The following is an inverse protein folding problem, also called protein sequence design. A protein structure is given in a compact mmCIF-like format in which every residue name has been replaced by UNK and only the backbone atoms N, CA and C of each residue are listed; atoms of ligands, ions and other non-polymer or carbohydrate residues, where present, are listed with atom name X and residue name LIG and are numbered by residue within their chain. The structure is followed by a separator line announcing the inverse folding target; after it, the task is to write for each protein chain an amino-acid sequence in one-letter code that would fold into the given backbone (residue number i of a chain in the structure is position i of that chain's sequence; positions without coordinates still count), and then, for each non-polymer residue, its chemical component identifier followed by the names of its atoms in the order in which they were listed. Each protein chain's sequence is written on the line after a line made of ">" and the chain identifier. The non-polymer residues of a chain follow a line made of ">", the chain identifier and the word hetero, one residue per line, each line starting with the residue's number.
data_IF_761836037023
#
_entry.id   IF_761836037023
#
_cell.length_a   1.000
_cell.length_b   1.000
_cell.length_c   1.000
_cell.angle_alpha   90.00
_cell.angle_beta   90.00
_cell.angle_gamma   90.00
#
_symmetry.space_group_name_H-M   'P 1'
#
loop_
_entity.id
_entity.type
_entity.pdbx_description
1 polymer ?
#
# COMPACT_ATOMS: atom_id res chain seq x y z
N UNK A 1 3.45 29.08 -8.36
CA UNK A 1 5.42 29.09 -7.94
C UNK A 1 5.10 27.66 -8.92
N UNK A 2 6.39 27.43 -9.09
CA UNK A 2 6.61 25.81 -9.31
C UNK A 2 6.80 24.97 -7.84
N UNK A 3 5.45 24.39 -8.00
CA UNK A 3 5.33 23.21 -7.10
C UNK A 3 6.21 21.77 -6.87
N UNK A 4 6.82 21.90 -6.00
CA UNK A 4 7.78 20.62 -6.51
C UNK A 4 6.90 19.48 -5.95
N UNK A 5 6.88 18.34 -6.69
CA UNK A 5 6.01 16.82 -6.59
C UNK A 5 6.30 16.47 -5.50
N UNK A 6 5.38 16.13 -4.70
CA UNK A 6 5.52 15.60 -3.06
C UNK A 6 5.94 14.20 -3.65
N UNK A 7 5.45 13.51 -5.05
CA UNK A 7 5.84 12.15 -5.19
C UNK A 7 7.51 11.65 -5.53
N UNK A 8 7.88 12.68 -6.21
CA UNK A 8 9.32 12.92 -6.05
C UNK A 8 10.30 12.92 -4.96
N UNK A 9 9.74 13.66 -4.28
CA UNK A 9 10.23 13.55 -2.59
C UNK A 9 10.22 12.45 -1.93
N UNK A 10 9.27 11.99 -2.07
CA UNK A 10 8.60 10.37 -1.42
C UNK A 10 9.68 9.49 -2.09
N UNK A 11 9.76 9.04 -2.84
CA UNK A 11 10.58 8.56 -3.36
C UNK A 11 12.21 8.73 -3.83
N UNK A 12 12.70 9.67 -3.93
CA UNK A 12 13.92 10.42 -3.47
C UNK A 12 14.31 10.38 -2.18
N UNK A 13 13.61 10.54 -0.96
CA UNK A 13 13.94 10.19 0.17
C UNK A 13 12.84 9.35 0.52
N UNK A 14 12.68 8.51 1.15
CA UNK A 14 11.46 7.39 2.02
C UNK A 14 11.27 8.02 3.37
N UNK A 15 10.72 8.82 3.15
CA UNK A 15 9.92 9.46 4.99
C UNK A 15 9.18 8.24 5.57
N UNK A 16 10.32 7.67 7.07
CA UNK A 16 10.10 6.98 7.61
C UNK A 16 9.60 7.95 9.28
N UNK A 17 9.12 7.36 9.92
CA UNK A 17 9.00 7.95 11.54
C UNK A 17 8.52 6.27 12.30
N UNK A 18 8.52 6.75 13.50
CA UNK A 18 8.13 5.57 14.69
C UNK A 18 6.75 5.96 15.59
N UNK A 19 5.95 5.29 15.55
CA UNK A 19 5.49 5.53 16.43
C UNK A 19 5.29 4.80 17.71
N UNK A 20 5.73 5.51 19.04
CA UNK A 20 5.71 5.09 19.97
C UNK A 20 4.12 4.32 21.23
N UNK A 21 3.79 3.31 20.92
CA UNK A 21 2.77 2.89 22.17
C UNK A 21 2.80 1.99 23.23
N UNK A 22 2.91 2.34 24.31
CA UNK A 22 2.91 1.50 25.37
C UNK A 22 4.33 0.52 25.40
N UNK A 23 4.15 -0.60 25.51
CA UNK A 23 5.76 -0.94 25.10
C UNK A 23 5.72 -1.66 23.88
N UNK A 24 5.67 -0.76 22.57
CA UNK A 24 5.37 -1.31 21.23
C UNK A 24 6.30 -0.36 20.51
N UNK A 25 7.10 -0.65 19.75
CA UNK A 25 7.41 0.62 18.85
C UNK A 25 7.17 -0.40 17.04
N UNK A 26 6.27 0.50 16.62
CA UNK A 26 6.18 0.56 15.17
C UNK A 26 7.00 1.32 14.47
N UNK A 27 7.62 0.72 13.24
CA UNK A 27 8.37 1.62 11.98
C UNK A 27 7.41 1.50 10.94
N UNK A 28 6.98 2.84 10.57
CA UNK A 28 6.15 3.55 9.79
C UNK A 28 6.69 4.28 8.72
N UNK A 29 6.63 4.14 7.42
CA UNK A 29 6.58 4.24 5.84
C UNK A 29 5.68 4.84 5.54
N UNK A 30 5.50 6.12 4.39
CA UNK A 30 4.57 6.96 3.83
C UNK A 30 5.46 6.24 2.32
N UNK A 31 4.39 6.06 1.79
CA UNK A 31 4.47 5.82 0.21
C UNK A 31 3.87 6.73 -0.91
N UNK A 32 3.64 7.27 -1.87
CA UNK A 32 2.93 7.91 -2.50
C UNK A 32 2.51 7.34 -3.52
N UNK A 33 1.60 6.30 -3.26
CA UNK A 33 0.98 5.84 -4.12
C UNK A 33 0.45 4.22 -3.95
N UNK A 34 -0.47 3.34 -3.83
CA UNK A 34 -1.11 2.37 -3.47
C UNK A 34 0.15 0.98 -3.90
N UNK A 35 0.64 1.04 -5.38
CA UNK A 35 1.02 0.53 -5.80
C UNK A 35 2.71 0.13 -5.21
N UNK A 36 3.01 0.96 -5.28
CA UNK A 36 4.15 1.73 -4.10
C UNK A 36 4.63 0.50 -3.09
N UNK A 37 3.61 1.22 -2.41
CA UNK A 37 3.07 0.25 -1.14
C UNK A 37 2.75 -1.12 -1.18
N UNK A 38 2.09 -1.56 -2.15
CA UNK A 38 1.99 -3.10 -2.36
C UNK A 38 2.87 -3.92 -2.57
N UNK A 39 4.51 -3.32 -3.72
CA UNK A 39 5.78 -3.78 -3.89
C UNK A 39 6.56 -3.98 -2.61
N UNK A 40 6.29 -3.04 -1.97
CA UNK A 40 7.22 -3.11 -0.20
C UNK A 40 6.63 -3.90 0.49
N UNK A 41 5.43 -4.38 0.79
CA UNK A 41 5.06 -5.12 1.85
C UNK A 41 5.05 -6.76 0.72
N UNK A 42 5.23 -7.04 -0.38
CA UNK A 42 5.40 -8.55 -0.94
C UNK A 42 7.21 -8.67 -0.60
N UNK A 43 7.90 -7.37 -0.95
CA UNK A 43 9.02 -7.74 -0.35
C UNK A 43 9.54 -7.88 1.17
N UNK A 44 8.40 -7.70 2.31
CA UNK A 44 8.53 -7.89 3.69
C UNK A 44 7.84 -8.97 3.85
N UNK A 45 6.76 -9.57 2.72
CA UNK A 45 6.35 -11.23 2.88
C UNK A 45 6.94 -12.27 3.02
N UNK A 46 8.00 -11.89 1.71
CA UNK A 46 8.70 -12.83 1.13
C UNK A 46 10.30 -13.14 2.11
N UNK A 47 10.15 -12.50 2.83
CA UNK A 47 11.40 -12.74 3.26
C UNK A 47 11.52 -12.46 5.17
N UNK A 48 10.35 -12.78 5.52
CA UNK A 48 9.69 -12.66 7.34
C UNK A 48 10.18 -13.73 8.09
N UNK A 49 10.73 -14.14 8.90
CA UNK A 49 11.05 -15.39 9.82
C UNK A 49 9.75 -15.60 11.18
N UNK A 50 8.95 -14.37 11.05
CA UNK A 50 8.01 -13.90 12.45
C UNK A 50 6.45 -14.53 12.16
N UNK A 51 5.87 -15.31 13.19
CA UNK A 51 4.58 -15.62 13.46
C UNK A 51 3.87 -14.46 13.14
N UNK A 52 2.78 -14.25 11.87
CA UNK A 52 2.37 -13.03 11.68
C UNK A 52 0.84 -12.67 12.43
N UNK A 53 0.68 -11.84 13.04
CA UNK A 53 -0.48 -11.45 14.02
C UNK A 53 -1.18 -11.37 12.31
N UNK A 54 -2.15 -12.42 11.61
CA UNK A 54 -3.35 -11.87 10.53
C UNK A 54 -3.68 -10.76 10.78
N UNK A 55 -4.25 -9.61 9.91
CA UNK A 55 -4.65 -8.41 9.87
C UNK A 55 -5.79 -8.40 9.51
N UNK A 56 -6.94 -8.34 10.13
CA UNK A 56 -8.18 -8.49 9.29
C UNK A 56 -8.55 -7.30 8.63
N UNK A 57 -8.09 -6.82 7.63
CA UNK A 57 -8.80 -5.61 6.86
C UNK A 57 -9.97 -6.18 6.47
N UNK A 58 -11.00 -5.61 7.35
CA UNK A 58 -12.02 -6.11 6.54
C UNK A 58 -12.33 -5.50 5.01
N UNK A 59 -12.75 -6.51 4.33
CA UNK A 59 -13.38 -5.97 2.99
C UNK A 59 -12.68 -5.23 1.85
N UNK A 60 -11.27 -5.35 1.43
CA UNK A 60 -11.42 -4.35 -0.01
C UNK A 60 -12.47 -5.24 -1.27
N UNK A 61 -13.61 -4.20 -0.93
CA UNK A 61 -14.58 -4.69 -1.82
C UNK A 61 -13.91 -4.73 -3.28
N UNK A 62 -13.02 -5.54 -4.13
CA UNK A 62 -12.86 -5.05 -5.53
C UNK A 62 -14.46 -5.80 -6.28
N UNK A 63 -15.00 -4.99 -6.59
CA UNK A 63 -16.37 -5.17 -7.62
C UNK A 63 -15.44 -5.16 -8.88
N UNK A 64 -15.20 -6.23 -9.12
CA UNK A 64 -14.54 -6.46 -10.73
C UNK A 64 -16.03 -6.49 -11.40
N UNK A 65 -16.00 -5.54 -11.52
CA UNK A 65 -17.24 -5.49 -13.11
C UNK A 65 -16.71 -5.82 -14.08
N UNK A 66 -16.94 -6.90 -14.18
CA UNK A 66 -16.75 -7.98 -15.72
C UNK A 66 -17.84 -7.61 -16.50
N UNK A 67 -17.81 -6.10 -17.43
CA UNK A 67 -18.53 -5.98 -18.39
C UNK A 67 -18.49 -6.77 -19.59
N UNK A 68 -19.53 -7.94 -19.58
CA UNK A 68 -19.50 -8.91 -20.71
C UNK A 68 -20.22 -7.59 -21.56
N UNK A 69 -19.84 -7.53 -22.59
CA UNK A 69 -20.02 -6.50 -24.24
C UNK A 69 -20.66 -7.51 -24.80
N UNK A 70 -22.04 -7.61 -24.74
CA UNK A 70 -23.16 -8.38 -25.04
C UNK A 70 -23.85 -7.00 -26.94
N UNK A 71 -23.01 -7.60 -28.04
CA UNK A 71 -23.29 -6.93 -29.59
C UNK A 71 -24.51 -7.16 -29.80
N UNK A 72 -25.77 -6.61 -29.51
CA UNK A 72 -26.92 -6.40 -30.12
C UNK A 72 -26.64 -6.00 -31.90
N UNK A 73 -26.57 -7.16 -32.76
CA UNK A 73 -27.30 -6.86 -33.86
C UNK A 73 -28.54 -6.96 -34.78
N UNK A 74 -29.10 -5.77 -35.09
CA UNK A 74 -30.48 -5.51 -35.58
C UNK A 74 -30.05 -6.04 -36.88
#
# INVERSE_FOLDING_TARGET
>A
MPGTDIKTVINGKPLQFIIKTGNGKWKCQVHSDRASYERSRAALEANSPAPGIARTDSGLSTASTSSSASTSSH
#
